data_IF_107412441871
#
_entry.id   IF_107412441871
#
_cell.length_a   1.000
_cell.length_b   1.000
_cell.length_c   1.000
_cell.angle_alpha   90.00
_cell.angle_beta   90.00
_cell.angle_gamma   90.00
#
_symmetry.space_group_name_H-M   'P 1'
#
loop_
_entity.id
_entity.type
_entity.pdbx_description
1 polymer ?
#
# COMPACT_ATOMS: atom_id res chain seq x y z
N UNK A 1 2.46 13.16 -24.43
CA UNK A 1 1.44 13.65 -23.09
C UNK A 1 1.88 13.44 -21.66
N UNK A 2 2.50 14.02 -20.76
CA UNK A 2 3.16 14.12 -19.56
C UNK A 2 1.74 13.16 -18.66
N UNK A 3 2.18 11.42 -18.17
CA UNK A 3 1.11 10.64 -17.60
C UNK A 3 1.13 10.28 -16.36
N UNK A 4 0.89 11.60 -15.84
CA UNK A 4 0.61 11.62 -14.74
C UNK A 4 -0.44 10.81 -14.04
N UNK A 5 -0.53 9.34 -13.62
CA UNK A 5 -0.92 8.29 -13.12
C UNK A 5 -1.45 8.97 -11.68
N UNK A 6 -1.05 10.16 -10.99
CA UNK A 6 -1.46 10.36 -10.12
C UNK A 6 -3.10 11.22 -9.75
N UNK A 7 -4.23 10.38 -9.21
CA UNK A 7 -5.32 11.10 -8.54
C UNK A 7 -5.10 11.86 -7.75
N UNK A 8 -5.50 13.11 -8.01
CA UNK A 8 -5.47 14.48 -7.19
C UNK A 8 -7.01 14.35 -6.88
N UNK A 9 -7.43 14.62 -5.27
CA UNK A 9 -8.86 14.52 -5.09
C UNK A 9 -9.03 16.36 -4.81
N UNK A 10 -10.36 16.58 -5.37
CA UNK A 10 -10.13 18.00 -5.93
C UNK A 10 -11.16 18.24 -4.32
N UNK A 11 -11.45 19.83 -4.41
CA UNK A 11 -12.11 20.62 -3.27
C UNK A 11 -13.68 20.29 -3.08
N UNK A 12 -14.02 19.08 -3.79
CA UNK A 12 -15.77 18.52 -3.61
C UNK A 12 -15.91 18.47 -1.99
N UNK A 13 -16.48 18.86 -1.24
CA UNK A 13 -17.05 18.46 -0.10
C UNK A 13 -17.16 16.62 0.11
N UNK A 14 -18.10 16.46 -0.14
CA UNK A 14 -18.20 14.92 -0.36
C UNK A 14 -17.38 13.99 -0.48
N UNK A 15 -16.24 14.43 -1.11
CA UNK A 15 -14.78 13.60 -1.52
C UNK A 15 -13.89 13.78 -0.50
N UNK A 16 -13.82 14.85 -0.23
CA UNK A 16 -13.43 15.22 1.13
C UNK A 16 -13.67 15.05 2.93
N UNK A 17 -14.68 14.72 3.20
CA UNK A 17 -14.89 14.17 4.46
C UNK A 17 -14.37 12.77 4.72
N UNK A 18 -13.59 12.06 3.59
CA UNK A 18 -13.09 10.79 3.88
C UNK A 18 -11.95 11.07 3.79
N UNK A 19 -10.80 12.02 3.16
CA UNK A 19 -9.48 11.90 3.35
C UNK A 19 -9.49 12.88 4.29
N UNK A 20 -10.33 13.91 5.00
CA UNK A 20 -10.17 14.86 6.12
C UNK A 20 -9.80 13.68 7.54
N UNK A 21 -11.01 12.66 7.31
CA UNK A 21 -10.91 11.70 7.90
C UNK A 21 -9.84 10.64 8.40
N UNK A 22 -9.30 10.23 7.25
CA UNK A 22 -7.95 9.85 6.87
C UNK A 22 -6.89 10.55 7.68
N UNK A 23 -6.67 11.87 7.77
CA UNK A 23 -5.93 13.02 7.84
C UNK A 23 -5.64 12.77 9.59
N UNK A 24 -7.07 12.91 9.77
CA UNK A 24 -6.88 12.74 11.45
C UNK A 24 -6.67 11.77 11.71
N UNK A 25 -6.96 10.83 11.52
CA UNK A 25 -6.93 9.59 12.62
C UNK A 25 -5.24 8.92 12.13
N UNK A 26 -4.52 9.33 10.76
CA UNK A 26 -3.29 9.00 11.00
C UNK A 26 -1.93 10.35 11.75
N UNK A 27 -2.84 11.40 12.09
CA UNK A 27 -2.32 12.72 12.59
C UNK A 27 -1.49 12.93 11.74
N UNK A 28 -1.54 13.62 10.65
CA UNK A 28 -1.22 14.30 9.31
C UNK A 28 -1.80 15.56 9.24
N UNK A 29 -0.76 16.67 8.38
CA UNK A 29 -1.39 17.64 7.94
C UNK A 29 -2.75 17.98 7.51
N UNK A 30 -3.68 18.39 7.73
CA UNK A 30 -5.33 18.39 7.60
C UNK A 30 -5.51 19.04 5.88
N UNK A 31 -3.94 20.46 5.68
CA UNK A 31 -4.18 20.69 4.68
C UNK A 31 -2.82 19.83 3.12
N UNK A 32 -2.89 18.61 3.49
CA UNK A 32 -2.17 17.62 2.69
C UNK A 32 -3.33 17.25 2.03
N UNK A 33 -4.30 17.18 2.27
CA UNK A 33 -5.36 16.27 1.79
C UNK A 33 -5.33 15.95 0.22
N UNK A 34 -5.35 16.73 -0.21
CA UNK A 34 -5.20 17.48 -1.75
C UNK A 34 -4.00 17.22 -2.42
N UNK A 35 -2.62 16.77 -1.42
CA UNK A 35 -1.60 16.49 -2.54
C UNK A 35 -1.28 15.36 -2.69
N UNK A 36 -0.45 14.37 -3.95
CA UNK A 36 0.10 13.38 -4.15
C UNK A 36 -0.03 12.42 -3.12
N UNK A 37 -0.81 11.45 -3.05
CA UNK A 37 -0.65 10.38 -2.00
C UNK A 37 0.26 9.51 -1.96
N UNK A 38 0.81 8.82 -0.87
CA UNK A 38 2.08 8.01 -0.64
C UNK A 38 1.43 6.61 0.42
N UNK A 39 1.59 5.71 0.04
CA UNK A 39 1.19 4.41 1.32
C UNK A 39 2.66 3.13 1.69
N UNK A 40 2.11 2.39 2.51
CA UNK A 40 2.41 1.16 2.66
C UNK A 40 1.96 -0.07 3.28
N UNK A 41 2.17 -1.09 1.63
CA UNK A 41 1.05 -2.38 2.09
C UNK A 41 2.26 -3.33 2.33
N UNK A 42 1.30 -4.51 2.54
CA UNK A 42 2.45 -5.91 2.99
C UNK A 42 1.41 -6.67 2.52
N UNK A 43 1.80 -8.16 3.01
CA UNK A 43 1.10 -9.61 2.75
C UNK A 43 0.60 -9.96 4.24
N UNK A 44 -0.49 -10.90 4.57
CA UNK A 44 -0.61 -11.86 5.30
C UNK A 44 -1.04 -12.93 5.57
N UNK A 45 -0.37 -13.94 6.21
CA UNK A 45 -1.10 -15.22 5.75
C UNK A 45 -0.56 -16.04 6.99
N UNK A 46 -0.75 -17.04 6.92
CA UNK A 46 -1.08 -18.26 8.57
C UNK A 46 0.32 -18.69 8.31
N UNK A 47 1.85 -18.28 8.14
CA UNK A 47 2.90 -19.04 8.42
C UNK A 47 3.50 -18.28 8.92
N UNK A 48 4.94 -18.54 9.55
CA UNK A 48 5.82 -18.02 10.11
C UNK A 48 6.62 -16.90 9.09
N UNK A 49 6.28 -16.87 8.10
CA UNK A 49 6.79 -15.79 7.24
C UNK A 49 6.17 -14.67 7.50
N UNK A 50 4.59 -14.22 7.71
CA UNK A 50 3.61 -13.09 7.95
C UNK A 50 4.06 -12.72 9.00
N UNK A 51 4.86 -13.27 10.26
CA UNK A 51 4.61 -12.58 11.84
C UNK A 51 5.14 -11.34 11.81
N UNK A 52 6.06 -11.07 11.09
CA UNK A 52 6.72 -9.67 11.35
C UNK A 52 6.51 -8.83 10.42
N UNK A 53 5.25 -8.98 9.16
CA UNK A 53 5.03 -8.16 8.59
C UNK A 53 4.50 -6.79 8.84
N UNK A 54 3.37 -7.09 9.30
CA UNK A 54 2.77 -6.42 10.05
C UNK A 54 3.42 -4.84 11.14
N UNK A 55 4.18 -5.55 11.73
CA UNK A 55 5.07 -4.63 12.65
C UNK A 55 6.11 -3.58 11.38
N UNK A 56 6.39 -4.32 11.01
CA UNK A 56 7.40 -4.07 9.76
C UNK A 56 6.69 -2.57 8.86
N UNK A 57 5.82 -2.92 8.39
CA UNK A 57 4.71 -2.26 8.08
C UNK A 57 4.25 -0.52 8.68
N UNK A 58 3.93 -1.19 10.37
CA UNK A 58 3.91 -0.12 10.97
C UNK A 58 4.76 0.53 11.01
N UNK A 59 6.11 0.27 11.43
CA UNK A 59 7.81 1.05 11.63
C UNK A 59 7.77 1.93 10.44
N UNK A 60 7.61 1.30 9.21
CA UNK A 60 8.34 1.90 7.82
C UNK A 60 6.95 2.91 7.35
N UNK A 61 5.20 2.75 7.87
CA UNK A 61 4.38 3.55 7.74
C UNK A 61 5.00 5.15 8.81
N UNK A 62 5.03 4.67 9.76
CA UNK A 62 5.42 5.94 11.12
C UNK A 62 7.08 6.66 10.72
N UNK A 63 7.56 6.18 10.28
CA UNK A 63 8.63 6.86 9.44
C UNK A 63 8.35 7.64 8.29
N UNK A 64 7.52 7.26 7.60
CA UNK A 64 7.17 7.84 6.37
C UNK A 64 6.19 9.00 7.01
N UNK A 65 5.22 8.81 7.87
CA UNK A 65 4.90 9.63 8.50
C UNK A 65 5.37 11.03 9.03
N UNK A 66 6.72 10.73 9.70
CA UNK A 66 7.38 12.05 10.18
C UNK A 66 8.16 12.67 9.17
N UNK A 67 8.05 12.16 7.88
CA UNK A 67 8.86 12.71 7.00
C UNK A 67 7.71 13.66 5.96
N UNK A 68 6.08 13.42 6.47
CA UNK A 68 5.58 14.30 5.48
C UNK A 68 4.96 15.28 6.53
N UNK A 69 4.68 16.44 5.71
CA UNK A 69 4.80 18.17 6.57
C UNK A 69 5.17 18.82 5.53
N UNK A 70 5.14 20.05 5.79
CA UNK A 70 5.55 21.34 5.08
C UNK A 70 6.88 21.91 5.59
N UNK A 71 7.17 21.45 6.06
CA UNK A 71 9.07 21.92 6.31
C UNK A 71 10.25 21.73 5.49
N UNK A 72 11.05 22.19 5.20
CA UNK A 72 11.94 22.45 4.11
C UNK A 72 12.72 20.91 3.79
N UNK A 73 12.79 19.51 5.09
CA UNK A 73 13.07 18.70 4.44
C UNK A 73 12.01 17.40 4.84
N UNK A 74 10.48 17.65 4.71
CA UNK A 74 9.53 16.82 4.23
C UNK A 74 8.81 17.03 3.21
N UNK A 75 8.03 16.04 2.86
CA UNK A 75 7.37 16.03 1.72
C UNK A 75 6.13 16.34 2.02
N UNK A 76 5.69 17.00 0.64
CA UNK A 76 4.19 17.68 1.25
C UNK A 76 3.38 16.80 0.18
N UNK A 77 3.22 15.86 0.52
CA UNK A 77 1.82 14.23 0.40
C UNK A 77 0.93 13.72 1.01
N UNK A 78 0.16 13.36 0.54
CA UNK A 78 -1.09 12.29 1.73
C UNK A 78 -0.50 11.24 1.79
N UNK A 79 -0.51 10.89 3.15
CA UNK A 79 -0.34 9.78 3.67
C UNK A 79 -1.77 9.02 3.60
N UNK A 80 -1.95 7.35 2.87
CA UNK A 80 -2.81 6.50 3.28
C UNK A 80 -2.45 5.82 4.43
N UNK A 81 -3.26 4.91 5.03
CA UNK A 81 -3.70 4.23 6.07
C UNK A 81 -2.81 2.98 5.28
N UNK A 82 -1.81 2.05 6.00
CA UNK A 82 -1.53 0.67 5.73
C UNK A 82 -2.55 -0.23 5.51
N UNK A 83 -2.54 -0.94 3.74
CA UNK A 83 -2.83 -2.02 3.51
C UNK A 83 -2.08 -3.25 3.63
N UNK A 84 -2.97 -4.06 3.26
CA UNK A 84 -2.77 -5.40 3.61
C UNK A 84 -3.59 -6.72 2.54
N UNK A 85 -2.64 -7.59 1.76
CA UNK A 85 -3.55 -8.31 0.79
C UNK A 85 -2.68 -10.04 1.51
N UNK A 86 -3.55 -10.19 1.05
CA UNK A 86 -4.03 -11.65 1.06
C UNK A 86 -2.73 -12.79 0.81
N UNK A 87 -2.04 -13.79 1.28
CA UNK A 87 -1.16 -14.68 1.20
C UNK A 87 -1.25 -16.29 1.40
N UNK A 88 -0.83 -17.71 0.65
CA UNK A 88 -1.21 -18.65 1.19
C UNK A 88 0.41 -19.23 1.53
N UNK A 89 0.63 -19.77 2.39
CA UNK A 89 1.87 -20.21 2.71
C UNK A 89 2.50 -21.83 1.51
N UNK A 90 3.35 -21.67 1.06
CA UNK A 90 3.86 -23.17 0.14
C UNK A 90 4.05 -24.04 0.98
N UNK A 91 4.97 -23.51 2.44
CA UNK A 91 5.54 -24.36 3.52
C UNK A 91 4.66 -25.56 3.65
N UNK A 92 3.14 -24.40 4.37
CA UNK A 92 2.25 -25.23 5.44
C UNK A 92 1.26 -26.44 3.98
N UNK A 93 1.03 -25.70 2.93
CA UNK A 93 0.42 -26.24 1.66
C UNK A 93 0.79 -27.79 0.80
N UNK A 94 2.53 -27.85 1.31
CA UNK A 94 3.66 -28.49 0.37
C UNK A 94 2.92 -30.26 0.58
N UNK A 95 2.41 -30.71 -0.43
CA UNK A 95 1.71 -32.37 -0.48
C UNK A 95 0.94 -32.11 -0.04
N UNK A 96 0.08 -31.41 0.03
CA UNK A 96 -1.96 -31.53 0.45
C UNK A 96 -2.01 -30.74 -1.28
N UNK A 97 -3.76 -31.32 -1.38
CA UNK A 97 -4.73 -30.60 -2.46
C UNK A 97 -4.42 -29.24 -2.64
N UNK A 98 -4.46 -28.61 -1.65
CA UNK A 98 -4.82 -26.81 -1.59
C UNK A 98 -3.24 -26.37 -1.53
N UNK A 99 -2.64 -27.09 -2.00
CA UNK A 99 -0.79 -25.99 -3.33
C UNK A 99 -1.01 -26.12 -4.45
N UNK A 100 -2.46 -26.39 -4.81
CA UNK A 100 -2.86 -25.86 -6.66
C UNK A 100 -3.12 -24.36 -6.46
N UNK A 101 -3.34 -23.43 -5.09
CA UNK A 101 -3.75 -22.45 -4.71
C UNK A 101 -2.38 -21.61 -4.81
N UNK A 102 -1.45 -22.01 -4.33
CA UNK A 102 -0.21 -21.25 -3.82
C UNK A 102 0.07 -20.50 -5.43
N UNK A 103 0.40 -21.18 -6.59
CA UNK A 103 0.87 -19.96 -7.79
C UNK A 103 -0.42 -19.36 -8.08
N UNK A 104 -1.45 -19.22 -8.43
CA UNK A 104 -2.70 -18.29 -8.82
C UNK A 104 -2.91 -17.53 -7.47
N UNK A 105 -2.41 -17.63 -6.41
CA UNK A 105 -2.13 -16.77 -4.87
C UNK A 105 -1.61 -15.63 -5.69
N UNK A 106 -0.04 -15.65 -6.61
CA UNK A 106 0.66 -14.92 -6.91
C UNK A 106 -0.18 -13.54 -7.84
N UNK A 107 -1.30 -13.92 -8.66
CA UNK A 107 -1.90 -12.88 -9.61
C UNK A 107 -2.93 -12.71 -8.87
N UNK A 108 -4.04 -13.26 -8.18
CA UNK A 108 -4.65 -12.77 -6.85
C UNK A 108 -4.41 -11.92 -6.15
N UNK A 109 -2.87 -11.88 -5.51
CA UNK A 109 -2.65 -10.99 -4.91
C UNK A 109 -1.94 -9.81 -5.75
N UNK A 110 -1.44 -9.70 -6.48
CA UNK A 110 -1.10 -8.54 -7.91
C UNK A 110 -2.41 -7.74 -8.17
N UNK A 111 -3.40 -8.61 -8.77
CA UNK A 111 -4.89 -8.41 -9.45
C UNK A 111 -5.09 -7.28 -8.00
N UNK A 112 -5.54 -7.50 -6.46
CA UNK A 112 -5.91 -7.07 -5.37
C UNK A 112 -5.14 -5.55 -5.24
N UNK A 113 -3.99 -5.96 -5.15
CA UNK A 113 -3.17 -4.36 -5.25
C UNK A 113 -3.36 -3.41 -6.15
N UNK A 114 -3.01 -3.89 -7.27
CA UNK A 114 -2.66 -3.48 -8.93
C UNK A 114 -4.28 -2.41 -8.90
N UNK A 115 -5.06 -2.92 -8.46
CA UNK A 115 -6.88 -2.56 -8.53
C UNK A 115 -6.61 -1.24 -7.62
N UNK A 116 -6.01 -1.67 -6.32
CA UNK A 116 -6.45 -0.54 -5.47
C UNK A 116 -5.21 0.41 -5.16
N UNK A 117 -4.28 0.37 -5.61
CA UNK A 117 -3.36 1.29 -5.82
C UNK A 117 -3.60 2.15 -7.36
N UNK A 118 -4.26 1.93 -8.42
CA UNK A 118 -4.54 2.06 -9.48
C UNK A 118 -6.01 2.81 -9.26
N UNK A 119 -6.61 2.81 -8.31
CA UNK A 119 -7.66 3.62 -7.87
C UNK A 119 -7.38 4.37 -6.72
N UNK A 120 -6.46 4.13 -5.56
CA UNK A 120 -5.84 5.47 -5.39
C UNK A 120 -4.98 6.69 -5.69
N UNK A 121 -4.46 6.16 -7.06
CA UNK A 121 -3.94 6.70 -7.69
C UNK A 121 -2.23 7.35 -6.57
N UNK A 122 -1.90 6.61 -6.13
CA UNK A 122 -0.65 6.80 -5.04
C UNK A 122 0.19 6.84 -5.93
N UNK A 123 1.38 7.80 -5.77
CA UNK A 123 2.96 8.38 -6.30
C UNK A 123 3.94 7.68 -6.26
N UNK A 124 3.52 7.08 -5.04
CA UNK A 124 4.56 5.70 -4.85
C UNK A 124 4.03 5.01 -3.60
N UNK A 125 4.57 3.55 -3.60
CA UNK A 125 4.47 2.83 -2.39
C UNK A 125 5.31 1.50 -2.26
N UNK A 126 5.37 1.34 -0.80
CA UNK A 126 6.66 1.29 -0.33
C UNK A 126 5.99 -0.44 -0.04
N UNK A 127 5.94 -1.97 -0.47
CA UNK A 127 5.76 -3.13 -0.04
C UNK A 127 6.69 -3.54 0.33
N UNK A 128 5.57 -4.34 1.47
CA UNK A 128 6.33 -5.08 2.38
C UNK A 128 6.14 -6.83 1.98
N UNK A 129 6.76 -7.79 1.19
CA UNK A 129 6.41 -8.83 1.06
C UNK A 129 7.35 -9.75 1.88
N UNK A 130 6.34 -11.21 2.06
CA UNK A 130 6.71 -12.50 2.48
C UNK A 130 6.33 -13.54 2.23
N UNK A 131 6.97 -14.67 1.92
CA UNK A 131 6.41 -16.09 1.58
C UNK A 131 6.87 -15.94 -0.27
N UNK A 132 7.57 -17.12 -0.71
CA UNK A 132 7.97 -17.08 -2.08
C UNK A 132 7.56 -16.71 -3.31
N UNK A 133 6.12 -17.00 -3.02
CA UNK A 133 5.00 -16.05 -4.64
C UNK A 133 4.28 -15.17 -4.43
N UNK A 134 4.52 -14.55 -3.27
CA UNK A 134 3.35 -12.84 -3.47
C UNK A 134 4.16 -11.59 -3.62
N UNK A 135 5.00 -11.30 -4.42
CA UNK A 135 5.10 -10.50 -4.83
C UNK A 135 5.18 -9.54 -6.14
N UNK A 136 4.18 -8.55 -5.68
CA UNK A 136 3.89 -7.50 -6.93
C UNK A 136 4.83 -7.45 -7.97
N UNK A 137 5.03 -7.69 -9.21
CA UNK A 137 6.14 -7.33 -10.22
C UNK A 137 5.35 -6.40 -11.17
N UNK A 138 4.37 -5.93 -11.44
CA UNK A 138 3.63 -5.31 -12.31
C UNK A 138 3.79 -3.89 -12.57
N UNK A 139 3.56 -3.09 -13.25
CA UNK A 139 3.89 -1.63 -13.69
C UNK A 139 2.92 -1.01 -12.66
N UNK A 140 2.12 -1.14 -11.96
CA UNK A 140 1.43 -0.89 -10.73
C UNK A 140 1.93 -0.76 -9.78
N UNK A 141 3.21 -1.71 -9.40
CA UNK A 141 3.74 -1.62 -8.22
C UNK A 141 5.56 -0.55 -8.44
N UNK A 142 5.68 -1.12 -9.95
CA UNK A 142 6.83 -0.43 -10.71
C UNK A 142 6.23 1.18 -10.72
N UNK A 143 6.03 2.27 -10.13
CA UNK A 143 6.47 3.19 -10.09
C UNK A 143 7.81 4.15 -10.56
N UNK A 144 8.14 4.26 -11.85
CA UNK A 144 9.07 4.91 -12.35
C UNK A 144 8.96 6.68 -11.83
N UNK A 145 9.91 6.51 -11.16
CA UNK A 145 10.57 8.19 -10.32
C UNK A 145 11.27 8.73 -11.65
#
# INVERSE_FOLDING_TARGET
MKNSKTVLIDKNPGRNAQTFGIARELKTDLDLIHEPSVGVIGNKGDSQCYIGVEKKVRVIHEALRNKIGKNNDQMQMRLVQPEFTVATSDGIRNGTKEMRYSLIGREVTNDSICEHLSASGLKGTIALVACDKHSCWDPCCNFRA
#
